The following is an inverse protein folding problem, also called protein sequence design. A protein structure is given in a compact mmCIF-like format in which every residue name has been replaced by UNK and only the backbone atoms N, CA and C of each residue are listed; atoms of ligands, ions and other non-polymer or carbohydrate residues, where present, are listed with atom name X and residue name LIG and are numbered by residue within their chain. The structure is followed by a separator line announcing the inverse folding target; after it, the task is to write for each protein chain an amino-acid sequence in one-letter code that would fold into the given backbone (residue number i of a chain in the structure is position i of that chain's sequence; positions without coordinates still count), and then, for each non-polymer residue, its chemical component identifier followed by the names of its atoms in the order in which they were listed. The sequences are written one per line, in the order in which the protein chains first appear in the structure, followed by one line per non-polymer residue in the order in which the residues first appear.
data_IF_059529316872
#
_entry.id   IF_059529316872
#
_cell.length_a   1.000
_cell.length_b   1.000
_cell.length_c   1.000
_cell.angle_alpha   90.00
_cell.angle_beta   90.00
_cell.angle_gamma   90.00
#
_symmetry.space_group_name_H-M   'P 1'
#
loop_
_entity.id
_entity.type
_entity.pdbx_description
1 polymer ?
#
# COMPACT_ATOMS: atom_id res chain seq x y z
N UNK A 1 -14.06 11.89 2.63
CA UNK A 1 -13.06 10.98 3.35
C UNK A 1 -12.74 10.86 2.17
N UNK A 2 -11.32 10.35 1.47
CA UNK A 2 -11.22 10.05 0.18
C UNK A 2 -9.62 8.61 0.96
N UNK A 3 -10.23 7.68 1.14
CA UNK A 3 -9.32 6.32 1.58
C UNK A 3 -8.35 5.62 0.58
N UNK A 4 -6.96 5.80 0.66
CA UNK A 4 -6.05 5.03 -0.62
C UNK A 4 -6.50 3.95 0.58
N UNK A 5 -6.51 2.59 -0.69
CA UNK A 5 -6.41 1.27 0.16
C UNK A 5 -5.30 0.94 -1.25
N UNK A 6 -3.85 0.48 -0.81
CA UNK A 6 -2.78 0.04 -1.37
C UNK A 6 -3.27 -1.28 -0.65
N UNK A 7 -2.91 -2.43 -2.11
CA UNK A 7 -2.95 -3.56 -2.39
C UNK A 7 -4.90 -4.04 -2.16
N UNK A 8 -5.16 -3.41 -3.55
CA UNK A 8 -6.63 -3.49 -3.06
C UNK A 8 -7.32 -4.84 -4.17
N UNK A 9 -6.57 -5.14 -4.79
CA UNK A 9 -7.07 -6.56 -5.06
C UNK A 9 -6.63 -7.73 -4.41
N UNK A 10 -6.50 -7.48 -3.18
CA UNK A 10 -6.40 -8.75 -2.40
C UNK A 10 -7.41 -9.06 -1.92
N UNK A 11 -7.62 -9.82 -0.71
CA UNK A 11 -8.59 -10.21 -0.26
C UNK A 11 -8.70 -9.27 0.81
N UNK A 12 -8.24 -8.44 1.45
CA UNK A 12 -8.89 -7.84 2.32
C UNK A 12 -9.29 -6.05 1.68
N UNK A 13 -8.33 -5.97 0.53
CA UNK A 13 -8.47 -5.24 -0.40
C UNK A 13 -9.77 -4.90 -1.12
N UNK A 14 -9.88 -5.87 -1.31
CA UNK A 14 -11.17 -5.66 -2.53
C UNK A 14 -12.50 -6.16 -1.37
N UNK A 15 -12.88 -6.42 -0.19
CA UNK A 15 -13.77 -6.32 0.69
C UNK A 15 -13.89 -4.83 1.13
N UNK A 16 -12.72 -4.27 1.60
CA UNK A 16 -12.50 -3.08 2.19
C UNK A 16 -12.99 -1.95 1.25
N UNK A 17 -12.78 -1.92 -0.08
CA UNK A 17 -13.29 -1.12 -1.41
C UNK A 17 -14.11 -1.24 -1.12
N UNK A 18 -14.98 -2.74 -1.43
CA UNK A 18 -16.51 -2.67 -1.45
C UNK A 18 -17.16 -2.13 -0.30
N UNK A 19 -16.80 -2.33 1.13
CA UNK A 19 -16.87 -1.49 2.12
C UNK A 19 -17.06 0.01 2.20
N UNK A 20 -16.10 0.80 1.59
CA UNK A 20 -16.38 2.11 1.34
C UNK A 20 -16.68 2.85 0.15
N UNK A 21 -17.04 1.65 -0.75
CA UNK A 21 -17.41 2.44 -1.83
C UNK A 21 -16.77 3.76 -2.41
N UNK A 22 -17.88 4.74 -3.01
CA UNK A 22 -17.20 6.30 -3.46
C UNK A 22 -15.94 6.90 -2.85
N UNK A 23 -15.72 6.03 -1.40
CA UNK A 23 -15.08 7.05 -0.52
C UNK A 23 -13.45 5.95 -0.64
N UNK A 24 -13.73 5.09 -1.19
CA UNK A 24 -12.49 4.68 -1.97
C UNK A 24 -11.18 5.00 -3.00
N UNK A 25 -10.34 4.79 -2.57
CA UNK A 25 -8.91 5.20 -3.61
C UNK A 25 -8.10 3.80 -4.00
N UNK A 26 -8.94 3.01 -4.77
CA UNK A 26 -8.38 1.71 -4.81
C UNK A 26 -7.13 2.08 -5.66
N UNK A 27 -5.56 1.02 -4.85
CA UNK A 27 -4.25 1.40 -5.62
C UNK A 27 -3.37 -0.21 -5.53
N UNK A 28 -3.64 -0.59 -6.61
CA UNK A 28 -3.42 -1.95 -6.71
C UNK A 28 -1.04 -1.89 -6.80
N UNK A 29 -0.56 -3.31 -7.27
CA UNK A 29 0.88 -2.84 -7.60
C UNK A 29 0.97 -2.31 -8.73
N UNK A 30 -0.19 -2.04 -9.89
CA UNK A 30 0.81 -1.36 -10.65
C UNK A 30 0.46 -0.19 -10.71
N UNK A 31 0.03 0.68 -9.57
CA UNK A 31 -0.31 1.93 -9.21
C UNK A 31 0.67 2.62 -8.39
N UNK A 32 1.08 1.14 -7.26
CA UNK A 32 1.78 1.74 -6.34
C UNK A 32 2.73 0.59 -5.84
N UNK A 33 4.31 0.41 -5.94
CA UNK A 33 5.17 -0.39 -5.73
C UNK A 33 5.85 0.44 -4.06
N UNK A 34 5.60 -0.39 -3.06
CA UNK A 34 6.05 0.13 -1.87
C UNK A 34 7.70 -0.06 -1.73
N UNK A 35 8.36 -0.69 -2.36
CA UNK A 35 9.78 -0.77 -2.25
C UNK A 35 10.34 0.49 -3.45
N UNK A 36 9.56 1.41 -3.78
CA UNK A 36 10.01 2.35 -4.45
C UNK A 36 9.66 3.49 -3.64
N UNK A 37 10.30 4.50 -2.81
CA UNK A 37 9.31 5.77 -2.38
C UNK A 37 9.01 6.92 -3.07
N UNK A 38 9.72 6.83 -4.23
CA UNK A 38 8.80 7.95 -5.52
C UNK A 38 7.56 7.18 -6.22
N UNK A 39 7.61 6.10 -6.30
CA UNK A 39 6.06 5.30 -6.83
C UNK A 39 5.13 5.45 -5.88
N UNK A 40 5.17 5.81 -4.01
CA UNK A 40 4.55 6.14 -3.49
C UNK A 40 4.25 7.58 -3.27
N UNK A 41 5.07 7.99 -3.00
CA UNK A 41 4.90 10.02 -3.52
C UNK A 41 3.78 9.95 -5.12
N UNK A 42 4.03 9.75 -5.84
CA UNK A 42 3.11 10.16 -7.30
C UNK A 42 2.06 9.20 -7.05
N UNK A 43 2.01 8.07 -6.20
CA UNK A 43 0.76 7.63 -6.36
C UNK A 43 -0.50 8.69 -5.25
N UNK A 44 0.34 8.85 -3.98
CA UNK A 44 -0.37 9.57 -2.92
C UNK A 44 -0.81 10.95 -3.51
N UNK A 45 0.26 11.58 -4.37
CA UNK A 45 -0.24 13.15 -4.78
C UNK A 45 -1.47 12.85 -6.02
N UNK A 46 -1.42 11.73 -6.49
CA UNK A 46 -2.93 11.66 -7.82
C UNK A 46 -3.82 11.09 -6.98
N UNK A 47 -4.04 10.62 -5.79
CA UNK A 47 -5.14 10.05 -5.19
C UNK A 47 -5.54 11.05 -4.52
N UNK A 48 -4.70 12.06 -3.47
CA UNK A 48 -4.69 12.73 -2.58
C UNK A 48 -5.90 12.49 -1.52
N UNK A 49 -5.31 11.39 -0.68
CA UNK A 49 -6.41 11.04 -0.06
C UNK A 49 -6.07 11.44 1.59
N UNK A 50 -7.57 11.26 2.25
CA UNK A 50 -7.31 12.10 3.54
C UNK A 50 -6.26 10.86 4.77
N UNK A 51 -6.55 9.59 4.37
CA UNK A 51 -6.01 8.71 5.13
C UNK A 51 -5.43 7.41 4.00
N UNK A 52 -4.58 6.64 4.71
CA UNK A 52 -4.16 5.47 3.59
C UNK A 52 -4.19 3.67 4.88
N UNK A 53 -4.48 2.78 4.05
CA UNK A 53 -4.80 1.72 4.40
C UNK A 53 -4.34 0.72 3.69
N UNK A 54 -2.99 0.20 4.05
CA UNK A 54 -1.87 -0.84 3.72
C UNK A 54 -2.93 -2.03 3.80
N UNK A 55 -3.19 -2.73 2.68
CA UNK A 55 -3.62 -4.50 2.42
C UNK A 55 -2.44 -4.87 1.57
N UNK A 56 -0.99 -4.34 0.87
CA UNK A 56 -0.43 -4.96 0.30
C UNK A 56 1.24 -5.51 1.01
N UNK A 57 1.21 -7.14 1.03
CA UNK A 57 2.00 -7.79 1.46
C UNK A 57 2.79 -8.52 0.47
N UNK A 58 3.93 -9.20 0.81
CA UNK A 58 4.50 -10.43 0.38
C UNK A 58 3.78 -11.58 1.29
N UNK A 59 3.07 -12.46 0.76
CA UNK A 59 2.25 -13.51 1.60
C UNK A 59 2.38 -14.87 1.07
N UNK A 60 3.63 -15.10 0.12
CA UNK A 60 3.44 -16.33 0.16
C UNK A 60 5.09 -17.18 1.09
N UNK A 61 4.17 -17.33 1.99
CA UNK A 61 4.92 -17.83 3.04
C UNK A 61 6.04 -18.75 3.31
N UNK A 62 5.66 -19.69 2.49
CA UNK A 62 6.27 -21.12 2.04
C UNK A 62 7.82 -20.36 1.30
N UNK A 63 7.70 -19.89 0.47
CA UNK A 63 8.83 -18.44 -0.27
C UNK A 63 9.29 -18.06 0.55
N UNK A 64 8.80 -16.96 1.71
CA UNK A 64 9.54 -16.11 2.49
C UNK A 64 10.68 -16.68 3.48
N UNK A 65 10.83 -18.27 3.67
CA UNK A 65 12.07 -18.36 3.73
C UNK A 65 12.97 -18.70 3.25
N UNK A 66 13.13 -19.46 1.88
CA UNK A 66 13.61 -18.95 0.86
C UNK A 66 14.36 -17.65 0.20
N UNK A 67 13.41 -16.94 0.10
CA UNK A 67 13.64 -15.26 -0.74
C UNK A 67 13.39 -14.24 0.66
N UNK A 68 14.13 -14.11 1.98
CA UNK A 68 13.87 -13.39 2.53
C UNK A 68 14.22 -11.78 2.33
N UNK A 69 14.98 -11.41 1.58
CA UNK A 69 15.17 -10.33 1.44
C UNK A 69 14.25 -9.82 0.32
N UNK A 70 13.61 -10.43 -0.28
CA UNK A 70 12.38 -10.06 -1.06
C UNK A 70 10.92 -9.80 0.33
N UNK A 71 10.92 -10.94 1.06
CA UNK A 71 9.84 -10.17 1.57
C UNK A 71 10.59 -9.57 2.64
N UNK A 72 11.20 -9.08 2.87
CA UNK A 72 11.67 -8.18 3.70
C UNK A 72 11.69 -6.71 3.05
N UNK A 73 11.74 -6.43 1.60
CA UNK A 73 11.77 -5.65 0.84
C UNK A 73 10.39 -5.25 1.00
N UNK A 74 9.51 -5.98 0.61
CA UNK A 74 7.86 -5.25 0.74
C UNK A 74 7.66 -5.41 2.16
N UNK A 75 7.73 -5.87 3.07
CA UNK A 75 6.53 -6.42 4.28
C UNK A 75 7.55 -5.47 5.79
N UNK A 76 8.48 -5.00 5.35
CA UNK A 76 9.42 -4.17 6.24
C UNK A 76 9.65 -2.95 5.60
N UNK A 77 10.75 -2.97 4.71
CA UNK A 77 10.94 -1.50 4.25
C UNK A 77 10.41 -0.95 3.13
N UNK A 78 9.43 -1.56 2.39
CA UNK A 78 8.29 -0.98 2.10
C UNK A 78 7.48 -0.31 2.48
N UNK A 79 6.82 -0.46 3.72
CA UNK A 79 6.15 -0.35 4.87
C UNK A 79 6.87 1.03 5.69
N UNK A 80 7.78 0.78 5.80
CA UNK A 80 8.78 1.67 6.53
C UNK A 80 8.73 3.17 5.20
N UNK A 81 9.00 3.04 4.00
CA UNK A 81 8.33 3.83 3.05
C UNK A 81 7.78 4.34 2.90
N UNK A 82 6.29 3.98 2.70
CA UNK A 82 4.78 4.43 3.01
C UNK A 82 4.81 5.36 4.40
N UNK A 83 5.25 4.58 5.41
CA UNK A 83 5.16 5.66 6.55
C UNK A 83 5.50 6.75 6.51
N UNK A 84 7.09 6.97 6.14
CA UNK A 84 8.05 7.86 5.93
C UNK A 84 7.40 8.97 4.76
N UNK A 85 6.62 8.12 3.79
CA UNK A 85 5.68 9.64 2.78
C UNK A 85 4.65 9.59 3.33
N UNK A 86 3.90 8.96 4.31
CA UNK A 86 3.05 9.75 5.05
C UNK A 86 3.14 11.10 5.89
N UNK A 87 3.81 10.37 6.72
CA UNK A 87 3.73 11.21 7.63
C UNK A 87 5.09 12.64 6.99
N UNK A 88 5.62 12.82 5.91
CA UNK A 88 6.37 13.82 5.50
C UNK A 88 4.98 14.68 4.65
N UNK A 89 3.50 13.73 4.44
CA UNK A 89 2.40 15.01 3.76
C UNK A 89 1.12 15.12 4.77
N UNK A 90 1.63 14.20 6.25
CA UNK A 90 0.68 14.83 7.68
C UNK A 90 -0.59 13.59 6.85
N UNK A 91 -0.78 12.51 6.25
CA UNK A 91 -1.50 11.63 6.14
C UNK A 91 -1.70 10.74 6.88
N UNK A 92 -2.31 9.87 7.70
CA UNK A 92 -2.12 9.07 9.12
C UNK A 92 -2.69 7.88 7.87
#
# INVERSE_FOLDING_TARGET
MRVAVIGALGQLGTDLCQKLGDQAVPLTHDDVELTEPDSIRRALDQATPDCVVNTAAYNFVDRAEDEPERACAVNAFGVRNLAVVCADRAVP
#
